data_IF_132070304374
#
_entry.id   IF_132070304374
#
_cell.length_a   1.000
_cell.length_b   1.000
_cell.length_c   1.000
_cell.angle_alpha   90.00
_cell.angle_beta   90.00
_cell.angle_gamma   90.00
#
_symmetry.space_group_name_H-M   'P 1'
#
loop_
_entity.id
_entity.type
_entity.pdbx_description
1 polymer ?
#
# COMPACT_ATOMS: atom_id res chain seq x y z
N UNK A 1 16.19 16.30 19.66
CA UNK A 1 16.55 14.57 18.36
C UNK A 1 16.16 14.30 19.29
N UNK A 2 14.33 12.96 19.34
CA UNK A 2 14.45 12.20 20.43
C UNK A 2 14.71 10.82 19.59
N UNK A 3 15.36 9.91 20.19
CA UNK A 3 15.05 8.47 19.51
C UNK A 3 14.66 7.34 20.04
N UNK A 4 14.19 6.73 19.61
CA UNK A 4 13.36 5.39 20.61
C UNK A 4 13.69 4.23 19.58
N UNK A 5 14.32 3.34 20.39
CA UNK A 5 14.47 1.97 19.74
C UNK A 5 12.99 1.27 20.19
N UNK A 6 12.70 0.62 19.14
CA UNK A 6 11.20 0.00 19.22
C UNK A 6 10.87 -0.93 18.38
N UNK A 7 9.81 -1.48 17.89
CA UNK A 7 8.80 -2.23 17.07
C UNK A 7 8.27 -1.29 16.48
N UNK A 8 7.94 -0.91 15.25
CA UNK A 8 6.83 -0.08 14.92
C UNK A 8 5.56 -0.03 15.06
N UNK A 9 5.51 -1.93 14.97
CA UNK A 9 3.64 -2.58 14.83
C UNK A 9 3.38 -2.03 16.46
N UNK A 10 2.51 -1.45 16.94
CA UNK A 10 1.82 -0.93 17.69
C UNK A 10 2.65 -0.01 18.63
N UNK A 11 3.53 0.97 17.85
CA UNK A 11 4.17 2.00 18.32
C UNK A 11 2.96 3.31 18.49
N UNK A 12 3.00 3.78 19.78
CA UNK A 12 2.50 5.10 19.91
C UNK A 12 2.68 6.18 20.51
N UNK A 13 2.93 7.40 19.61
CA UNK A 13 3.39 8.25 19.85
C UNK A 13 2.74 9.52 21.04
N UNK A 14 3.41 10.08 22.10
CA UNK A 14 2.61 10.88 22.97
C UNK A 14 2.59 11.74 22.09
N UNK A 15 2.80 12.56 20.53
CA UNK A 15 2.55 13.75 20.45
C UNK A 15 2.17 14.01 19.17
N UNK A 16 1.33 15.18 18.49
CA UNK A 16 0.62 15.37 17.37
C UNK A 16 1.38 15.00 16.42
N UNK A 17 1.67 14.19 14.91
CA UNK A 17 2.03 13.88 14.25
C UNK A 17 2.05 14.87 12.75
N UNK A 18 2.60 15.58 12.64
CA UNK A 18 2.36 16.52 11.00
C UNK A 18 3.10 15.75 9.91
N UNK A 19 4.72 15.16 10.28
CA UNK A 19 4.89 14.21 9.41
C UNK A 19 5.82 13.24 9.46
N UNK A 20 5.03 12.00 9.00
CA UNK A 20 5.82 10.51 8.75
C UNK A 20 6.70 10.42 7.75
N UNK A 21 7.84 10.18 7.69
CA UNK A 21 9.13 10.19 6.75
C UNK A 21 9.70 8.73 6.99
N UNK A 22 9.38 7.66 6.26
CA UNK A 22 10.19 6.18 6.47
C UNK A 22 11.48 6.07 5.16
N UNK A 23 12.58 6.09 5.29
CA UNK A 23 13.48 5.40 4.47
C UNK A 23 14.11 4.09 4.77
N UNK A 24 14.17 2.97 4.28
CA UNK A 24 14.49 1.82 4.52
C UNK A 24 13.62 1.02 5.61
N UNK A 25 12.39 1.18 5.22
CA UNK A 25 11.55 0.31 6.34
C UNK A 25 11.00 -0.71 4.93
N UNK A 26 11.54 -1.59 5.44
CA UNK A 26 11.69 -2.78 3.92
C UNK A 26 10.36 -3.66 4.78
N UNK A 27 9.72 -4.49 3.53
CA UNK A 27 8.60 -5.24 2.89
C UNK A 27 7.48 -4.30 4.01
N UNK A 28 6.77 -4.99 4.85
CA UNK A 28 5.59 -5.18 5.78
C UNK A 28 5.88 -4.35 7.04
N UNK A 29 7.14 -3.99 6.93
CA UNK A 29 7.26 -2.49 8.17
C UNK A 29 7.40 -1.13 7.52
N UNK A 30 7.53 -0.60 6.16
CA UNK A 30 6.82 0.21 5.89
C UNK A 30 4.97 -0.13 5.89
N UNK A 31 4.18 -0.78 5.54
CA UNK A 31 2.71 -1.15 5.81
C UNK A 31 2.71 -0.49 7.43
N UNK A 32 3.39 -1.36 8.42
CA UNK A 32 2.96 -0.62 10.06
C UNK A 32 3.32 0.94 10.01
N UNK A 33 4.38 1.10 9.07
CA UNK A 33 4.48 2.49 9.16
C UNK A 33 3.23 3.68 8.48
N UNK A 34 3.28 3.00 7.56
CA UNK A 34 2.38 3.97 6.82
C UNK A 34 0.33 3.68 7.37
N UNK A 35 0.26 2.31 8.23
CA UNK A 35 -1.00 2.60 9.07
C UNK A 35 -0.77 3.68 10.11
N UNK A 36 0.12 4.09 10.81
CA UNK A 36 0.52 4.47 11.73
C UNK A 36 0.54 5.61 11.43
N UNK A 37 0.69 6.43 10.54
CA UNK A 37 1.07 7.39 9.69
C UNK A 37 -1.06 8.19 9.41
N UNK A 38 -1.48 7.08 9.22
CA UNK A 38 -3.13 6.97 9.13
C UNK A 38 -3.94 7.12 10.59
N UNK A 39 -3.43 6.23 11.72
CA UNK A 39 -3.62 6.03 12.83
C UNK A 39 -3.50 7.65 13.47
N UNK A 40 -2.60 8.04 13.63
CA UNK A 40 -1.78 9.31 13.65
C UNK A 40 -2.57 11.02 13.30
N UNK A 41 -3.17 10.37 12.02
CA UNK A 41 -3.56 11.32 10.98
C UNK A 41 -2.54 12.52 10.59
N UNK A 42 -1.35 11.89 10.46
CA UNK A 42 -0.43 12.90 9.79
C UNK A 42 -0.94 13.66 8.75
N UNK A 43 -0.72 14.99 8.59
CA UNK A 43 -0.54 15.65 7.61
C UNK A 43 0.15 15.32 6.24
N UNK A 44 1.37 14.93 6.51
CA UNK A 44 2.55 14.32 5.28
C UNK A 44 3.13 13.23 5.77
N UNK A 45 3.06 12.50 4.41
CA UNK A 45 3.39 11.22 4.40
C UNK A 45 4.56 10.85 3.46
N UNK A 46 6.02 10.79 3.65
CA UNK A 46 7.05 10.48 2.80
C UNK A 46 7.37 9.08 2.97
N UNK A 47 7.14 7.92 2.13
CA UNK A 47 8.06 7.13 2.51
C UNK A 47 8.37 6.73 1.33
N UNK A 48 9.37 5.61 1.00
CA UNK A 48 10.45 5.62 0.22
C UNK A 48 10.73 4.06 0.29
N UNK A 49 9.62 2.84 -0.21
CA UNK A 49 9.77 1.35 0.00
C UNK A 49 11.15 1.00 -0.86
N UNK A 50 11.79 0.45 0.14
CA UNK A 50 12.96 -0.20 -0.71
C UNK A 50 12.79 -1.81 -0.97
N UNK A 51 12.25 -2.58 -0.25
CA UNK A 51 12.01 -4.22 -0.32
C UNK A 51 10.35 -4.25 -0.17
N UNK A 52 10.12 -5.07 -1.32
CA UNK A 52 8.04 -5.70 -1.45
C UNK A 52 8.21 -6.97 -1.52
N UNK A 53 8.50 -8.19 -0.69
CA UNK A 53 8.49 -9.11 -0.53
C UNK A 53 7.19 -10.27 -0.22
N UNK A 54 6.52 -9.38 0.18
CA UNK A 54 5.45 -9.81 0.83
C UNK A 54 4.62 -10.52 -0.40
N UNK A 55 3.97 -10.13 -1.40
CA UNK A 55 2.86 -10.34 -2.59
C UNK A 55 3.90 -11.14 -3.45
N UNK A 56 5.15 -11.11 -3.45
CA UNK A 56 6.00 -12.02 -4.09
C UNK A 56 5.97 -13.52 -3.79
N UNK A 57 5.85 -13.74 -2.50
CA UNK A 57 5.21 -14.74 -1.81
C UNK A 57 4.22 -15.31 -1.76
N UNK A 58 3.04 -14.71 -1.76
CA UNK A 58 1.61 -14.98 -2.79
C UNK A 58 1.22 -15.14 -3.85
N UNK A 59 2.18 -15.44 -5.02
CA UNK A 59 1.83 -14.98 -6.37
C UNK A 59 1.83 -16.37 -6.80
N UNK A 60 0.76 -17.15 -7.18
CA UNK A 60 0.26 -18.08 -7.53
C UNK A 60 1.48 -18.89 -9.07
N UNK A 61 1.81 -19.61 -9.10
CA UNK A 61 2.81 -20.14 -10.18
C UNK A 61 1.84 -19.80 -11.19
N UNK A 62 0.75 -20.46 -11.49
CA UNK A 62 -0.33 -20.56 -12.26
C UNK A 62 -0.55 -19.07 -13.11
N UNK A 63 -0.57 -17.91 -12.31
CA UNK A 63 -1.01 -16.55 -12.02
C UNK A 63 -0.02 -16.21 -13.21
N UNK A 64 -0.74 -15.70 -14.49
CA UNK A 64 0.33 -14.63 -15.55
C UNK A 64 1.80 -15.75 -15.24
N UNK A 65 1.41 -16.88 -16.40
CA UNK A 65 2.39 -17.49 -16.75
C UNK A 65 3.66 -17.01 -17.23
N UNK A 66 3.12 -16.17 -18.23
CA UNK A 66 4.54 -15.27 -19.16
C UNK A 66 5.37 -14.65 -18.41
N UNK A 67 4.74 -13.88 -17.67
CA UNK A 67 5.18 -13.16 -16.14
C UNK A 67 6.07 -14.11 -15.06
N UNK A 68 5.20 -14.71 -14.72
CA UNK A 68 5.63 -15.49 -13.27
C UNK A 68 6.63 -16.78 -13.38
N UNK A 69 6.68 -17.24 -14.79
CA UNK A 69 8.15 -17.60 -14.77
C UNK A 69 9.76 -17.75 -15.26
N UNK A 70 9.84 -15.91 -15.09
CA UNK A 70 10.43 -15.08 -14.98
C UNK A 70 10.79 -14.18 -13.43
N UNK A 71 11.44 -15.26 -12.65
CA UNK A 71 12.00 -14.57 -11.03
C UNK A 71 11.76 -12.67 -11.24
N UNK A 72 12.31 -12.44 -12.14
CA UNK A 72 13.07 -10.93 -11.75
C UNK A 72 11.65 -10.15 -12.47
N UNK A 73 10.74 -10.60 -13.53
CA UNK A 73 9.76 -10.14 -13.64
C UNK A 73 8.54 -10.08 -12.81
N UNK A 74 8.66 -11.63 -12.03
CA UNK A 74 7.67 -11.78 -11.07
C UNK A 74 7.49 -10.50 -9.87
N UNK A 75 9.02 -10.83 -10.01
CA UNK A 75 9.08 -9.99 -8.32
C UNK A 75 9.10 -8.17 -8.63
N UNK A 76 9.33 -7.82 -10.19
CA UNK A 76 8.89 -6.28 -10.52
C UNK A 76 7.40 -6.10 -9.98
N UNK A 77 6.88 -6.53 -10.90
CA UNK A 77 5.11 -7.05 -10.88
C UNK A 77 4.63 -6.86 -8.97
N UNK A 78 4.73 -7.84 -8.68
CA UNK A 78 4.53 -7.83 -6.97
C UNK A 78 5.35 -6.51 -6.27
N UNK A 79 6.39 -5.83 -6.61
CA UNK A 79 6.31 -4.61 -6.12
C UNK A 79 6.08 -3.38 -6.55
N UNK A 80 5.66 -3.21 -7.82
CA UNK A 80 4.63 -2.43 -8.29
C UNK A 80 3.08 -2.38 -7.70
N UNK A 81 2.76 -3.88 -7.74
CA UNK A 81 1.50 -3.93 -6.94
C UNK A 81 1.44 -3.55 -5.66
N UNK A 82 2.44 -3.94 -4.93
CA UNK A 82 2.31 -3.40 -3.45
C UNK A 82 2.56 -1.72 -3.48
N UNK A 83 3.08 -1.13 -4.04
CA UNK A 83 2.93 0.13 -3.99
C UNK A 83 1.87 1.01 -5.04
N UNK A 84 1.22 0.19 -5.65
CA UNK A 84 -0.44 1.11 -6.05
C UNK A 84 -1.10 0.64 -5.02
N UNK A 85 -1.45 -0.93 -4.68
CA UNK A 85 -2.30 -0.70 -3.54
C UNK A 85 -2.05 0.27 -1.88
N UNK A 86 -0.74 0.50 -1.57
CA UNK A 86 -0.60 1.47 -0.54
C UNK A 86 -1.34 3.00 -0.88
N UNK A 87 -0.66 3.17 -1.92
CA UNK A 87 -0.80 4.43 -2.80
C UNK A 87 -2.57 4.82 -3.07
N UNK A 88 -3.29 3.68 -3.40
CA UNK A 88 -4.46 3.68 -3.30
C UNK A 88 -5.51 2.95 -1.72
N UNK A 89 -4.84 2.76 -0.45
CA UNK A 89 -5.39 2.85 0.52
C UNK A 89 -5.19 3.89 1.17
N UNK A 90 -3.87 4.73 0.51
CA UNK A 90 -4.04 6.06 1.49
C UNK A 90 -5.04 6.86 0.67
N UNK A 91 -5.36 6.69 -0.34
CA UNK A 91 -6.55 7.56 -0.96
C UNK A 91 -7.97 7.22 -0.66
N UNK A 92 -7.87 5.88 0.11
CA UNK A 92 -9.24 5.36 0.89
C UNK A 92 -9.44 5.83 2.47
N UNK A 93 -7.74 6.33 2.71
CA UNK A 93 -8.00 6.71 4.29
C UNK A 93 -7.85 8.29 4.13
N UNK A 94 -8.14 9.00 2.99
CA UNK A 94 -8.66 10.74 2.77
C UNK A 94 -7.54 11.64 2.79
N UNK A 95 -6.17 10.85 2.17
CA UNK A 95 -4.55 11.48 1.65
C UNK A 95 -5.24 12.05 -0.12
N UNK A 96 -4.60 12.78 -0.32
CA UNK A 96 -3.85 12.77 -2.20
C UNK A 96 -2.61 12.19 -2.05
N UNK A 97 -2.56 11.02 -2.95
CA UNK A 97 -1.23 10.74 -3.10
C UNK A 97 -0.65 10.76 -4.28
N UNK A 98 0.23 10.59 -4.44
CA UNK A 98 0.95 10.53 -5.45
C UNK A 98 2.12 9.56 -5.93
N UNK A 99 2.99 8.55 -6.13
CA UNK A 99 3.33 7.90 -6.86
C UNK A 99 4.86 8.64 -7.85
N UNK A 100 6.12 8.58 -6.82
CA UNK A 100 6.74 9.35 -8.18
C UNK A 100 8.50 9.02 -7.96
N UNK A 101 9.23 9.09 -8.80
CA UNK A 101 10.63 9.06 -9.22
C UNK A 101 10.98 10.07 -8.62
N UNK A 102 12.27 9.76 -7.41
CA UNK A 102 12.67 10.67 -6.66
C UNK A 102 14.26 10.92 -6.85
N UNK A 103 14.63 9.74 -7.28
CA UNK A 103 16.80 9.62 -7.62
C UNK A 103 16.51 8.89 -9.36
N UNK A 104 17.36 9.14 -10.00
CA UNK A 104 17.38 8.93 -10.84
C UNK A 104 18.06 6.97 -11.02
N UNK A 105 16.96 6.08 -12.33
CA UNK A 105 17.48 5.40 -12.11
C UNK A 105 18.98 4.62 -12.59
N UNK A 106 19.96 5.35 -12.28
CA UNK A 106 21.30 4.99 -12.68
C UNK A 106 21.99 4.61 -11.18
N UNK A 107 21.05 5.38 -10.27
CA UNK A 107 21.74 4.99 -8.98
C UNK A 107 21.18 3.63 -7.73
N UNK A 108 19.74 3.55 -8.47
CA UNK A 108 19.23 2.71 -7.81
C UNK A 108 17.33 2.42 -8.23
N UNK A 109 17.48 0.97 -8.60
CA UNK A 109 15.82 0.59 -9.33
C UNK A 109 14.86 0.78 -8.27
N UNK A 110 14.89 1.51 -7.04
CA UNK A 110 14.37 1.03 -5.96
C UNK A 110 13.96 2.76 -5.54
N UNK A 111 13.64 3.40 -6.11
CA UNK A 111 13.20 4.76 -6.62
C UNK A 111 12.22 5.39 -6.38
N UNK A 112 11.07 4.60 -6.09
CA UNK A 112 9.94 5.41 -5.69
C UNK A 112 9.80 6.07 -4.55
N UNK A 113 9.26 7.03 -4.05
CA UNK A 113 8.48 7.79 -2.90
C UNK A 113 7.11 7.91 -3.53
N UNK A 114 6.75 7.15 -2.08
CA UNK A 114 4.90 7.36 -1.73
C UNK A 114 4.80 8.45 -1.26
N UNK A 115 4.52 9.80 -1.91
CA UNK A 115 4.04 11.51 -1.14
C UNK A 115 2.46 11.07 -0.88
N UNK A 116 2.04 11.49 0.34
CA UNK A 116 0.74 11.68 1.03
C UNK A 116 0.39 12.59 1.35
N UNK A 117 -0.37 13.51 1.14
CA UNK A 117 -0.83 14.81 1.83
C UNK A 117 -2.67 14.74 2.00
N UNK A 118 -2.49 14.88 3.24
CA UNK A 118 -4.11 14.48 4.08
C UNK A 118 -5.02 15.27 3.59
N UNK A 119 -6.66 15.18 2.99
CA UNK A 119 -6.88 16.31 2.17
C UNK A 119 -7.82 16.66 3.37
N UNK A 120 -8.15 18.25 3.61
CA UNK A 120 -8.79 19.02 4.96
C UNK A 120 -10.63 18.48 4.48
N UNK A 121 -11.14 18.03 2.79
CA UNK A 121 -12.34 17.55 3.00
C UNK A 121 -12.17 16.22 2.02
N UNK A 122 -13.16 15.62 3.22
CA UNK A 122 -13.40 14.06 2.73
C UNK A 122 -14.10 13.72 1.25
N UNK A 123 -13.92 13.11 -0.09
CA UNK A 123 -14.68 12.76 -0.96
C UNK A 123 -14.91 11.25 -0.52
N UNK A 124 -16.08 10.97 -0.40
CA UNK A 124 -16.03 9.52 -0.20
C UNK A 124 -16.61 8.80 -1.36
N UNK A 125 -16.92 9.20 -2.54
CA UNK A 125 -16.63 8.61 -3.81
C UNK A 125 -15.47 8.22 -4.36
N UNK A 126 -14.11 9.43 -4.16
CA UNK A 126 -13.17 8.99 -4.49
C UNK A 126 -12.36 8.27 -3.68
N UNK A 127 -12.80 7.93 -2.64
CA UNK A 127 -12.60 7.23 -1.42
C UNK A 127 -12.78 5.88 -1.93
N UNK A 128 -13.79 5.27 -1.73
CA UNK A 128 -14.90 4.37 -2.22
C UNK A 128 -14.14 4.00 -3.39
N UNK A 129 -13.81 4.28 -4.43
CA UNK A 129 -13.72 3.85 -5.91
C UNK A 129 -11.87 3.56 -5.92
N UNK A 130 -11.33 4.44 -5.07
CA UNK A 130 -10.00 3.47 -4.28
C UNK A 130 -9.85 2.19 -3.84
N UNK A 131 -10.76 2.24 -2.56
CA UNK A 131 -10.61 0.80 -2.35
C UNK A 131 -11.18 -0.19 -3.14
N UNK A 132 -12.25 0.51 -4.13
CA UNK A 132 -12.41 -0.73 -5.02
C UNK A 132 -11.87 -1.59 -6.29
N UNK A 133 -11.01 -0.27 -6.80
CA UNK A 133 -9.74 -0.35 -7.60
C UNK A 133 -8.36 -1.44 -6.23
N UNK A 134 -8.27 -1.60 -5.44
CA UNK A 134 -7.50 -2.25 -4.54
C UNK A 134 -8.16 -3.82 -4.59
N UNK A 135 -9.57 -4.19 -4.12
CA UNK A 135 -10.11 -5.03 -4.38
C UNK A 135 -9.78 -5.85 -5.43
N UNK A 136 -10.39 -4.75 -6.67
CA UNK A 136 -10.08 -5.71 -7.97
C UNK A 136 -8.94 -6.45 -8.28
N UNK A 137 -7.79 -5.70 -7.42
CA UNK A 137 -6.88 -6.24 -7.85
C UNK A 137 -6.43 -7.24 -6.76
N UNK A 138 -6.44 -7.41 -5.53
CA UNK A 138 -6.12 -8.25 -4.78
C UNK A 138 -7.06 -9.19 -5.02
N UNK A 139 -8.78 -9.48 -5.40
CA UNK A 139 -9.12 -10.27 -5.66
C UNK A 139 -9.01 -11.00 -7.01
N UNK A 140 -7.74 -10.71 -8.11
CA UNK A 140 -7.54 -11.07 -9.15
C UNK A 140 -6.16 -12.18 -9.15
N UNK A 141 -5.69 -11.26 -8.42
CA UNK A 141 -4.40 -12.30 -7.68
C UNK A 141 -4.46 -13.13 -6.63
N UNK A 142 -5.37 -13.30 -5.65
CA UNK A 142 -5.60 -13.46 -4.63
C UNK A 142 -4.40 -13.35 -3.31
N UNK A 143 -4.38 -11.77 -3.59
CA UNK A 143 -3.14 -11.07 -2.91
C UNK A 143 -3.98 -11.12 -1.53
N UNK A 144 -2.96 -10.81 -0.48
CA UNK A 144 -3.36 -10.32 0.92
C UNK A 144 -2.52 -9.87 1.54
N UNK A 145 -2.35 -8.07 1.29
CA UNK A 145 -1.56 -7.40 1.93
C UNK A 145 -1.60 -7.24 3.13
N UNK A 146 -0.45 -6.90 3.93
CA UNK A 146 -0.74 -6.61 5.12
C UNK A 146 -1.38 -5.05 5.19
N UNK A 147 -1.33 -4.38 4.64
CA UNK A 147 -1.73 -2.99 4.66
C UNK A 147 -2.98 -2.93 4.57
N UNK A 148 -3.81 -3.96 3.42
CA UNK A 148 -5.55 -4.47 4.03
C UNK A 148 -5.87 -4.50 5.18
N UNK A 149 -5.10 -5.17 5.48
CA UNK A 149 -5.24 -5.90 6.78
C UNK A 149 -5.62 -5.54 8.56
N UNK A 150 -4.99 -3.96 8.31
CA UNK A 150 -4.50 -3.14 8.73
C UNK A 150 -5.71 -2.35 9.43
N UNK A 151 -5.82 -1.68 7.76
CA UNK A 151 -6.62 -0.66 7.71
C UNK A 151 -8.11 -1.03 7.15
N UNK A 152 -7.83 -2.40 6.85
CA UNK A 152 -9.72 -2.38 6.89
C UNK A 152 -10.42 -3.21 7.99
N UNK A 153 -11.38 -2.98 8.49
CA UNK A 153 -12.22 -4.04 9.47
C UNK A 153 -12.76 -5.28 8.90
N UNK A 154 -12.99 -6.16 9.92
CA UNK A 154 -13.39 -7.54 9.39
C UNK A 154 -14.76 -7.56 8.59
N UNK A 155 -15.05 -6.64 9.48
CA UNK A 155 -16.87 -6.21 8.50
C UNK A 155 -16.65 -5.98 7.60
N UNK A 156 -15.57 -5.07 6.70
CA UNK A 156 -15.63 -4.63 5.39
C UNK A 156 -14.95 -5.28 4.70
N UNK A 157 -14.14 -6.42 5.10
CA UNK A 157 -13.44 -7.65 3.90
C UNK A 157 -14.31 -8.38 3.96
N UNK A 158 -15.58 -8.90 4.65
CA UNK A 158 -16.61 -9.40 4.55
C UNK A 158 -17.91 -9.42 3.66
N UNK A 159 -17.41 -7.90 3.25
CA UNK A 159 -19.10 -7.57 2.15
C UNK A 159 -18.22 -7.91 1.02
N UNK A 160 -19.45 -9.27 0.72
CA UNK A 160 -19.02 -9.97 -0.71
C UNK A 160 -19.35 -8.72 -1.80
N UNK A 161 -18.77 -8.78 -2.96
CA UNK A 161 -18.72 -8.10 -4.04
C UNK A 161 -20.26 -8.56 -4.58
N UNK A 162 -20.98 -8.26 -4.75
CA UNK A 162 -22.26 -8.68 -5.76
C UNK A 162 -21.80 -9.07 -6.93
N UNK A 163 -21.59 -10.71 -7.25
CA UNK A 163 -21.36 -11.13 -8.45
C UNK A 163 -22.55 -10.75 -8.94
N UNK A 164 -22.77 -9.95 -10.09
CA UNK A 164 -22.96 -9.61 -11.22
C UNK A 164 -22.51 -10.71 -11.99
N UNK A 165 -23.93 -11.55 -12.52
CA UNK A 165 -23.76 -12.75 -13.28
C UNK A 165 -23.59 -11.67 -15.13
N UNK A 166 -22.05 -12.34 -15.24
CA UNK A 166 -21.49 -11.88 -16.98
C UNK A 166 -22.64 -12.80 -17.79
N UNK A 167 -23.35 -11.90 -18.28
CA UNK A 167 -24.28 -12.24 -19.77
C UNK A 167 -23.06 -11.62 -20.49
N UNK A 168 -22.93 -13.25 -20.87
CA UNK A 168 -22.15 -13.54 -22.35
C UNK A 168 -23.45 -13.49 -23.43
N UNK A 169 -22.85 -12.55 -24.33
CA UNK A 169 -23.87 -12.90 -25.85
C UNK A 169 -24.15 -13.82 -26.03
#
# INVERSE_FOLDING_TARGET
MHFEKGDINGYKTPFDVDLVMTLHACDTATDYALYNAVQWKAKLIFSVPCCQHELNGQMEPGTLPILSRYGILKERFCALATDAIRGNLLEYCGYRTQLMEFIDMAHTPKNILIRAVRRPVSNAKKQQEALEQVRALTNEFQFHPTLCRLLLSEAEEQKPICKQPHKMP
#
